data_IF_513343849115
#
_entry.id   IF_513343849115
#
_cell.length_a   1.000
_cell.length_b   1.000
_cell.length_c   1.000
_cell.angle_alpha   90.00
_cell.angle_beta   90.00
_cell.angle_gamma   90.00
#
_symmetry.space_group_name_H-M   'P 1'
#
loop_
_entity.id
_entity.type
_entity.pdbx_description
1 polymer ?
#
# COMPACT_ATOMS: atom_id res chain seq x y z
N UNK A 1 -18.27 4.69 0.13
CA UNK A 1 -16.98 4.43 0.74
C UNK A 1 -17.60 5.19 2.07
N UNK A 2 -17.17 3.92 3.28
CA UNK A 2 -16.88 4.12 4.58
C UNK A 2 -15.41 4.23 4.77
N UNK A 3 -14.49 5.87 5.71
CA UNK A 3 -13.74 5.71 6.03
C UNK A 3 -13.88 5.32 7.53
N UNK A 4 -12.26 4.86 8.34
CA UNK A 4 -12.39 4.37 9.54
C UNK A 4 -11.15 4.60 9.95
N UNK A 5 -10.81 5.13 11.11
CA UNK A 5 -9.61 5.64 11.84
C UNK A 5 -9.24 4.78 12.79
N UNK A 6 -7.47 4.35 12.79
CA UNK A 6 -7.18 4.13 13.61
C UNK A 6 -7.09 4.32 15.15
N UNK A 7 -7.63 3.28 16.29
CA UNK A 7 -7.46 3.52 17.60
C UNK A 7 -6.48 3.17 17.88
N UNK A 8 -4.94 3.68 18.09
CA UNK A 8 -4.01 3.13 18.56
C UNK A 8 -3.43 2.63 19.66
N UNK A 9 -4.63 3.42 20.76
CA UNK A 9 -3.93 2.15 22.33
C UNK A 9 -4.40 1.70 22.73
N UNK A 10 -6.30 1.45 21.58
CA UNK A 10 -7.06 0.26 21.84
C UNK A 10 -6.47 -1.09 20.85
N UNK A 11 -5.75 -0.67 19.92
CA UNK A 11 -5.42 -1.79 18.64
C UNK A 11 -5.85 -1.81 17.72
N UNK A 12 -6.77 -1.15 17.55
CA UNK A 12 -8.37 -1.90 16.45
C UNK A 12 -8.52 -0.34 15.36
N UNK A 13 -9.66 -0.69 14.60
CA UNK A 13 -10.36 0.42 13.74
C UNK A 13 -11.82 0.68 14.43
N UNK A 14 -11.93 2.35 14.07
CA UNK A 14 -13.30 2.40 14.57
C UNK A 14 -13.68 3.49 13.67
N UNK A 15 -14.86 3.43 13.80
CA UNK A 15 -16.18 4.34 12.56
C UNK A 15 -15.95 5.45 13.05
N UNK A 16 -15.88 6.64 12.38
CA UNK A 16 -16.15 8.32 12.95
C UNK A 16 -17.66 8.34 13.79
N UNK A 17 -18.67 7.53 12.55
CA UNK A 17 -19.76 7.58 13.46
C UNK A 17 -20.06 5.97 13.47
N UNK A 18 -21.63 5.44 14.22
CA UNK A 18 -21.70 4.34 14.29
C UNK A 18 -22.22 3.83 13.28
N UNK A 19 -21.75 2.56 12.43
CA UNK A 19 -22.48 1.92 11.39
C UNK A 19 -22.88 0.73 11.95
N UNK A 20 -24.23 0.62 11.43
CA UNK A 20 -24.69 -0.80 11.67
C UNK A 20 -25.79 -1.04 13.29
N UNK A 21 -24.73 0.50 14.19
CA UNK A 21 -24.88 -0.05 15.79
C UNK A 21 -23.18 -0.10 16.01
N UNK A 22 -22.73 -0.74 15.52
CA UNK A 22 -20.96 -0.74 15.92
C UNK A 22 -20.32 0.93 15.38
N UNK A 23 -19.50 1.09 16.68
CA UNK A 23 -18.46 1.67 16.70
C UNK A 23 -16.82 1.41 16.49
N UNK A 24 -16.54 0.12 16.42
CA UNK A 24 -15.36 -0.21 15.67
C UNK A 24 -15.68 -1.62 14.54
N UNK A 25 -14.60 -1.78 13.91
CA UNK A 25 -14.64 -2.85 12.46
C UNK A 25 -14.97 -4.20 13.55
N UNK A 26 -14.06 -4.63 14.71
CA UNK A 26 -14.30 -5.91 15.10
C UNK A 26 -15.56 -5.95 15.81
N UNK A 27 -16.33 -4.50 16.30
CA UNK A 27 -17.93 -5.17 16.98
C UNK A 27 -18.63 -5.35 15.04
N UNK A 28 -18.58 -4.72 14.34
CA UNK A 28 -19.09 -5.74 13.25
C UNK A 28 -18.54 -6.57 12.27
N UNK A 29 -17.41 -7.22 12.35
CA UNK A 29 -16.67 -8.52 12.09
C UNK A 29 -17.86 -9.22 12.71
N UNK A 30 -17.86 -9.46 14.08
CA UNK A 30 -18.54 -10.06 15.08
C UNK A 30 -20.00 -9.98 14.83
N UNK A 31 -20.78 -9.05 14.39
CA UNK A 31 -21.79 -8.70 13.64
C UNK A 31 -22.53 -9.82 12.45
N UNK A 32 -21.28 -9.60 11.87
CA UNK A 32 -21.35 -10.12 10.38
C UNK A 32 -20.90 -11.77 10.88
N UNK A 33 -20.78 -12.13 12.28
CA UNK A 33 -20.48 -14.21 12.14
C UNK A 33 -19.05 -14.06 12.22
N UNK A 34 -18.27 -13.37 12.48
CA UNK A 34 -16.52 -13.49 11.74
C UNK A 34 -15.88 -14.14 13.07
N UNK A 35 -15.36 -15.29 13.51
CA UNK A 35 -14.60 -15.87 14.37
C UNK A 35 -13.84 -14.85 15.43
N UNK A 36 -14.44 -14.95 16.46
CA UNK A 36 -13.94 -13.49 17.62
C UNK A 36 -12.70 -13.85 17.42
N UNK A 37 -11.48 -14.56 17.16
CA UNK A 37 -10.37 -14.31 17.85
C UNK A 37 -9.67 -13.76 16.18
N UNK A 38 -10.41 -13.70 14.97
CA UNK A 38 -10.43 -13.12 13.54
C UNK A 38 -10.16 -11.38 14.16
N UNK A 39 -8.69 -10.96 13.44
CA UNK A 39 -8.69 -9.73 13.64
C UNK A 39 -9.35 -9.00 12.45
N UNK A 40 -9.96 -8.10 12.72
CA UNK A 40 -10.64 -7.21 12.10
C UNK A 40 -9.82 -6.30 10.91
N UNK A 41 -9.55 -6.06 10.10
CA UNK A 41 -8.41 -5.71 8.72
C UNK A 41 -9.82 -4.96 8.07
N UNK A 42 -8.69 -3.79 7.06
CA UNK A 42 -9.30 -3.13 6.17
C UNK A 42 -8.20 -3.55 4.93
N UNK A 43 -8.68 -3.34 3.62
CA UNK A 43 -10.02 -2.88 3.43
C UNK A 43 -11.40 -4.09 3.32
N UNK A 44 -12.32 -3.52 3.55
CA UNK A 44 -13.26 -4.07 3.57
C UNK A 44 -14.68 -4.04 2.65
N UNK A 45 -15.32 -5.74 1.99
CA UNK A 45 -16.58 -5.13 0.96
C UNK A 45 -17.44 -5.90 2.26
N UNK A 46 -18.38 -4.99 2.30
CA UNK A 46 -19.53 -5.75 3.54
C UNK A 46 -20.99 -5.52 2.58
N UNK A 47 -21.74 -6.74 2.40
CA UNK A 47 -23.25 -6.49 2.27
C UNK A 47 -23.68 -6.01 3.74
N UNK A 48 -24.31 -4.85 3.89
CA UNK A 48 -24.86 -4.52 4.68
C UNK A 48 -26.14 -5.29 5.53
N UNK A 49 -26.46 -6.27 4.75
CA UNK A 49 -27.97 -7.10 5.03
C UNK A 49 -28.98 -6.33 5.04
N UNK A 50 -30.20 -6.51 5.30
CA UNK A 50 -31.39 -6.14 5.73
C UNK A 50 -32.12 -6.11 7.08
N UNK A 51 -33.35 -5.51 7.18
CA UNK A 51 -33.90 -5.86 8.18
C UNK A 51 -33.99 -7.30 9.12
N UNK A 52 -34.11 -7.66 7.92
CA UNK A 52 -34.58 -9.72 8.53
C UNK A 52 -33.17 -10.22 8.03
N UNK A 53 -32.12 -9.82 7.59
CA UNK A 53 -30.54 -10.30 7.47
C UNK A 53 -29.44 -9.26 7.92
N UNK A 54 -28.88 -10.15 8.74
CA UNK A 54 -27.20 -9.53 8.99
C UNK A 54 -26.53 -9.16 8.26
N UNK A 55 -25.53 -8.26 8.36
CA UNK A 55 -24.66 -8.19 7.18
C UNK A 55 -23.65 -9.40 7.40
N UNK A 56 -23.11 -9.15 6.65
CA UNK A 56 -21.91 -10.14 5.63
C UNK A 56 -21.04 -9.90 4.99
N UNK A 57 -19.32 -9.87 5.36
CA UNK A 57 -18.42 -9.65 4.88
C UNK A 57 -18.33 -10.54 3.96
N UNK A 58 -18.07 -10.05 2.60
CA UNK A 58 -18.02 -10.63 0.94
C UNK A 58 -16.60 -10.76 1.08
N UNK A 59 -15.53 -9.76 1.16
CA UNK A 59 -14.31 -10.00 1.52
C UNK A 59 -13.26 -8.75 1.90
N UNK A 60 -12.29 -9.16 2.72
CA UNK A 60 -11.42 -8.22 3.07
C UNK A 60 -9.74 -8.47 2.64
N UNK A 61 -10.09 -9.34 1.19
CA UNK A 61 -8.40 -9.73 0.92
C UNK A 61 -8.61 -8.33 -0.19
N UNK A 62 -7.15 -7.19 -0.40
CA UNK A 62 -6.96 -6.73 -1.15
C UNK A 62 -7.02 -6.50 -2.24
N UNK A 63 -5.99 -7.89 -2.52
CA UNK A 63 -5.95 -8.72 -4.30
C UNK A 63 -6.91 -8.85 -4.99
N UNK A 64 -8.16 -9.39 -4.32
CA UNK A 64 -9.31 -10.05 -4.85
C UNK A 64 -10.22 -8.50 -5.13
N UNK A 65 -10.43 -7.85 -4.31
CA UNK A 65 -11.05 -6.99 -4.26
C UNK A 65 -10.71 -5.68 -5.67
N UNK A 66 -9.34 -5.52 -5.48
CA UNK A 66 -8.91 -5.03 -6.32
C UNK A 66 -9.19 -5.57 -8.27
N UNK A 67 -9.21 -7.07 -8.48
CA UNK A 67 -9.76 -7.48 -9.53
C UNK A 67 -11.39 -6.94 -9.28
N UNK A 68 -11.96 -7.72 -8.49
CA UNK A 68 -13.43 -7.72 -8.65
C UNK A 68 -14.09 -5.98 -8.46
N UNK A 69 -13.36 -5.23 -8.21
CA UNK A 69 -13.65 -3.54 -8.62
C UNK A 69 -13.19 -3.47 -10.36
N UNK A 70 -12.00 -3.72 -10.81
CA UNK A 70 -11.67 -3.80 -12.56
C UNK A 70 -13.14 -4.39 -13.37
N UNK A 71 -13.54 -5.42 -12.54
CA UNK A 71 -14.81 -5.98 -13.29
C UNK A 71 -15.92 -5.59 -12.54
N UNK A 72 -16.24 -4.53 -12.07
CA UNK A 72 -17.65 -3.94 -11.02
C UNK A 72 -17.84 -3.19 -12.45
N UNK A 73 -19.21 -3.46 -12.61
CA UNK A 73 -20.06 -2.61 -13.32
C UNK A 73 -19.71 -1.21 -13.51
N UNK A 74 -19.29 -0.83 -14.71
CA UNK A 74 -19.39 0.79 -14.69
C UNK A 74 -18.00 1.51 -14.74
N UNK A 75 -16.61 -0.01 -14.40
CA UNK A 75 -15.72 0.11 -14.40
C UNK A 75 -15.31 0.93 -15.71
N UNK A 76 -14.50 1.97 -15.57
CA UNK A 76 -14.06 3.12 -16.60
C UNK A 76 -12.95 2.82 -17.02
N UNK A 77 -11.91 1.94 -16.79
CA UNK A 77 -10.77 1.35 -17.42
C UNK A 77 -10.91 -0.10 -17.32
N UNK A 78 -10.10 -0.78 -17.72
CA UNK A 78 -9.55 -2.34 -17.92
C UNK A 78 -8.23 -2.25 -17.67
N UNK A 79 -8.08 -2.14 -16.13
CA UNK A 79 -6.75 -2.63 -15.86
C UNK A 79 -6.23 -4.24 -15.90
N UNK A 80 -7.16 -5.17 -16.70
CA UNK A 80 -6.74 -6.58 -16.48
C UNK A 80 -6.95 -7.14 -17.86
N UNK A 81 -6.38 -6.63 -18.84
CA UNK A 81 -6.71 -7.07 -20.42
C UNK A 81 -6.41 -8.25 -20.58
N UNK A 82 -6.88 -8.79 -22.01
CA UNK A 82 -6.74 -10.01 -21.94
C UNK A 82 -5.37 -10.57 -22.10
N UNK A 83 -4.96 -9.96 -23.37
CA UNK A 83 -3.01 -9.89 -23.62
C UNK A 83 -1.99 -9.60 -22.99
N UNK A 84 -2.33 -9.28 -21.46
CA UNK A 84 -1.25 -8.80 -20.38
C UNK A 84 -1.79 -9.52 -19.19
N UNK A 85 -2.39 -10.09 -19.15
CA UNK A 85 -2.83 -11.30 -18.23
C UNK A 85 -1.77 -11.80 -17.29
N UNK A 86 -1.01 -12.67 -18.14
CA UNK A 86 0.43 -13.45 -17.48
C UNK A 86 1.34 -12.61 -17.25
N UNK A 87 1.46 -11.50 -17.90
CA UNK A 87 2.46 -10.46 -17.27
C UNK A 87 2.19 -9.53 -15.73
N UNK A 88 0.75 -9.64 -15.88
CA UNK A 88 0.25 -9.07 -14.49
C UNK A 88 0.02 -9.11 -13.47
N UNK A 89 -0.10 -10.87 -13.53
CA UNK A 89 0.15 -12.31 -12.61
C UNK A 89 1.53 -12.39 -12.23
N UNK A 90 2.68 -12.31 -13.43
CA UNK A 90 3.83 -12.44 -13.00
C UNK A 90 4.07 -11.57 -12.07
N UNK A 91 3.94 -9.63 -12.27
CA UNK A 91 4.12 -9.21 -11.55
C UNK A 91 3.43 -9.13 -10.23
N UNK A 92 2.73 -9.40 -9.87
CA UNK A 92 1.56 -9.38 -9.02
C UNK A 92 2.01 -10.31 -7.65
N UNK A 93 2.31 -11.54 -8.12
CA UNK A 93 3.46 -12.68 -7.05
C UNK A 93 4.79 -11.81 -6.76
N UNK A 94 5.55 -11.53 -7.86
CA UNK A 94 6.80 -10.79 -7.77
C UNK A 94 6.66 -10.18 -6.67
N UNK A 95 5.94 -9.03 -6.72
CA UNK A 95 5.26 -7.92 -5.98
C UNK A 95 4.65 -7.79 -4.42
N UNK A 96 3.90 -9.38 -4.38
CA UNK A 96 3.35 -9.22 -3.27
C UNK A 96 4.47 -10.01 -2.33
N UNK A 97 5.50 -11.25 -2.67
CA UNK A 97 6.13 -11.63 -1.85
C UNK A 97 7.47 -10.92 -1.35
N UNK A 98 7.78 -10.29 -2.51
CA UNK A 98 9.26 -8.90 -2.52
C UNK A 98 9.23 -8.36 -1.82
N UNK A 99 8.12 -7.49 -2.66
CA UNK A 99 8.20 -5.87 -2.54
C UNK A 99 7.31 -5.28 -1.05
N UNK A 100 5.82 -5.79 -1.33
CA UNK A 100 4.59 -5.49 -0.58
C UNK A 100 5.06 -5.96 0.98
N UNK A 101 5.15 -7.42 1.18
CA UNK A 101 5.54 -8.12 2.13
C UNK A 101 6.94 -8.07 2.81
N UNK A 102 7.77 -7.77 2.11
CA UNK A 102 9.17 -7.60 1.55
C UNK A 102 9.50 -6.29 2.48
N UNK A 103 9.20 -5.12 2.88
CA UNK A 103 9.04 -3.90 3.29
C UNK A 103 8.52 -4.40 5.00
N UNK A 104 7.56 -4.97 4.87
CA UNK A 104 7.53 -5.83 6.70
C UNK A 104 8.24 -6.70 7.42
N UNK A 105 8.78 -7.68 6.10
CA UNK A 105 9.60 -8.58 6.63
C UNK A 105 10.83 -8.00 7.10
N UNK A 106 11.65 -6.97 6.20
CA UNK A 106 12.56 -6.24 6.76
C UNK A 106 12.36 -5.77 8.06
N UNK A 107 11.26 -4.53 8.20
CA UNK A 107 10.96 -3.87 9.76
C UNK A 107 10.42 -4.82 10.70
N UNK A 108 10.23 -6.25 10.13
CA UNK A 108 9.79 -7.23 11.71
C UNK A 108 11.12 -7.96 11.36
N UNK A 109 11.75 -8.30 11.02
CA UNK A 109 12.97 -9.32 11.40
C UNK A 109 13.50 -9.43 12.66
N UNK A 110 13.64 -10.81 13.02
CA UNK A 110 14.28 -10.92 14.58
C UNK A 110 15.64 -11.02 14.56
N UNK A 111 16.19 -10.90 13.61
CA UNK A 111 17.65 -11.61 13.64
C UNK A 111 18.20 -10.81 12.31
N UNK A 112 19.56 -10.72 12.32
CA UNK A 112 19.92 -9.85 11.07
C UNK A 112 20.15 -10.65 9.69
N UNK A 113 20.36 -11.86 10.05
CA UNK A 113 20.33 -13.09 9.16
C UNK A 113 19.05 -12.88 8.50
N UNK A 114 17.84 -12.79 8.96
CA UNK A 114 16.41 -13.15 8.29
C UNK A 114 16.19 -11.49 7.58
N UNK A 115 17.00 -10.17 8.56
CA UNK A 115 16.52 -8.99 7.82
C UNK A 115 17.74 -8.91 6.62
N UNK A 116 18.57 -9.33 6.39
CA UNK A 116 19.77 -9.58 5.23
C UNK A 116 19.09 -9.59 4.22
N UNK A 117 18.43 -11.45 4.34
CA UNK A 117 17.73 -12.14 3.08
C UNK A 117 16.49 -11.13 2.63
N UNK A 118 15.92 -10.34 3.51
CA UNK A 118 14.69 -9.81 3.48
C UNK A 118 14.94 -8.65 2.35
N UNK A 119 15.85 -7.95 2.89
CA UNK A 119 16.52 -6.56 2.25
C UNK A 119 17.14 -7.04 0.93
N UNK A 120 17.79 -8.00 0.70
CA UNK A 120 18.55 -8.83 -0.31
C UNK A 120 17.24 -9.01 -1.48
N UNK A 121 16.60 -9.65 -1.10
CA UNK A 121 15.42 -9.86 -1.91
C UNK A 121 14.29 -8.80 -2.29
N UNK A 122 14.29 -7.81 -1.43
CA UNK A 122 13.28 -6.46 -1.37
C UNK A 122 14.35 -5.44 -2.69
N UNK A 123 15.98 -5.29 -2.67
CA UNK A 123 16.37 -4.32 -3.29
C UNK A 123 16.53 -5.20 -5.14
N UNK A 124 17.02 -6.65 -4.91
CA UNK A 124 16.32 -7.52 -6.32
C UNK A 124 15.42 -7.25 -6.89
N UNK A 125 13.94 -7.29 -5.95
CA UNK A 125 12.90 -6.73 -6.69
C UNK A 125 12.63 -5.22 -7.20
N UNK A 126 13.48 -4.12 -6.58
CA UNK A 126 13.59 -2.95 -6.92
C UNK A 126 14.15 -2.84 -8.19
N UNK A 127 15.31 -3.36 -8.42
CA UNK A 127 16.63 -3.56 -9.27
C UNK A 127 15.59 -4.12 -10.71
N UNK A 128 14.71 -5.49 -10.72
CA UNK A 128 13.69 -5.82 -12.28
C UNK A 128 13.28 -5.11 -12.25
N UNK A 129 12.36 -4.32 -11.25
CA UNK A 129 11.23 -3.46 -12.16
C UNK A 129 11.76 -2.04 -12.56
N UNK A 130 12.85 -1.36 -11.47
CA UNK A 130 13.54 -0.52 -12.82
C UNK A 130 14.49 -0.97 -14.15
N UNK A 131 15.13 -2.29 -14.09
CA UNK A 131 15.19 -3.10 -15.27
C UNK A 131 13.90 -2.95 -16.25
N UNK A 132 12.68 -3.60 -15.88
CA UNK A 132 11.35 -3.52 -16.71
C UNK A 132 10.93 -1.81 -17.10
N UNK A 133 10.92 -1.11 -16.11
CA UNK A 133 10.66 0.15 -16.71
C UNK A 133 11.62 0.96 -17.74
N UNK A 134 12.88 0.56 -17.36
CA UNK A 134 13.43 1.16 -18.44
C UNK A 134 13.58 0.62 -19.80
N UNK A 135 13.31 -0.89 -19.96
CA UNK A 135 13.58 -1.23 -21.36
C UNK A 135 11.59 -1.33 -21.97
N UNK A 136 10.76 -1.41 -21.13
CA UNK A 136 9.53 -1.93 -21.36
C UNK A 136 8.46 -0.82 -21.14
N UNK A 137 8.62 0.38 -20.30
CA UNK A 137 8.31 1.07 -19.93
C UNK A 137 7.14 2.54 -20.91
N UNK A 138 6.23 3.17 -20.00
CA UNK A 138 6.14 3.49 -18.79
C UNK A 138 5.52 2.70 -17.64
N UNK A 139 4.68 1.82 -17.73
CA UNK A 139 3.96 0.74 -16.65
C UNK A 139 4.64 -0.43 -16.96
N UNK A 140 4.84 -1.10 -15.96
CA UNK A 140 5.18 -2.55 -15.60
C UNK A 140 4.88 -3.46 -16.57
N UNK A 141 3.81 -4.01 -17.31
CA UNK A 141 3.46 -4.43 -18.30
C UNK A 141 3.55 -3.71 -19.95
N UNK A 142 4.40 -2.33 -19.85
CA UNK A 142 4.10 -1.65 -21.20
C UNK A 142 3.91 0.01 -20.80
N UNK A 143 3.10 -0.15 -22.12
CA UNK A 143 2.78 0.95 -22.41
C UNK A 143 1.08 1.12 -22.23
N UNK A 144 0.68 0.32 -21.16
CA UNK A 144 -0.86 -0.01 -20.56
C UNK A 144 -0.81 0.40 -18.92
N UNK A 145 -1.36 0.61 -18.01
CA UNK A 145 -1.74 1.07 -16.86
C UNK A 145 -2.28 -0.24 -16.60
N UNK A 146 -1.77 -1.13 -15.67
CA UNK A 146 -2.90 -2.39 -15.34
C UNK A 146 -3.03 -2.22 -13.67
N UNK A 147 -3.55 -3.54 -13.24
CA UNK A 147 -3.43 -3.96 -11.89
C UNK A 147 -1.77 -4.53 -11.09
N UNK A 148 -1.46 -4.70 -12.30
CA UNK A 148 0.37 -4.09 -11.61
C UNK A 148 0.78 -3.42 -11.03
N UNK A 149 0.44 -1.88 -11.54
CA UNK A 149 0.77 -0.64 -10.96
C UNK A 149 -0.15 -0.44 -9.81
N UNK A 150 -0.75 -0.44 -9.97
CA UNK A 150 -2.18 -0.28 -8.69
C UNK A 150 -1.19 -1.26 -7.64
N UNK A 151 -1.08 -2.51 -7.63
CA UNK A 151 -0.80 -3.19 -6.21
C UNK A 151 0.81 -2.57 -5.79
N UNK A 152 1.94 -1.99 -6.78
CA UNK A 152 3.12 -1.28 -6.60
C UNK A 152 3.11 0.05 -6.08
N UNK A 153 2.52 0.69 -6.40
CA UNK A 153 1.91 2.03 -5.55
C UNK A 153 2.06 2.33 -4.60
N UNK A 154 0.80 1.99 -3.67
CA UNK A 154 0.65 1.78 -2.16
C UNK A 154 2.17 1.83 -1.57
N UNK A 155 3.17 0.85 -2.07
CA UNK A 155 4.45 0.65 -1.23
C UNK A 155 5.31 1.72 -1.96
N UNK A 156 5.46 1.96 -2.67
CA UNK A 156 6.32 2.75 -3.66
C UNK A 156 5.76 4.64 -2.76
N UNK A 157 4.85 4.83 -3.20
CA UNK A 157 4.59 5.62 -2.34
C UNK A 157 4.98 6.83 -1.32
N UNK A 158 4.99 5.27 0.16
CA UNK A 158 5.20 5.25 1.66
C UNK A 158 6.59 5.41 1.77
N UNK A 159 7.74 4.74 0.61
CA UNK A 159 8.72 4.39 0.69
C UNK A 159 9.51 5.27 1.79
N UNK A 160 9.96 6.93 1.38
CA UNK A 160 10.67 7.46 2.27
C UNK A 160 9.94 8.02 3.50
N UNK A 161 8.54 7.64 3.56
CA UNK A 161 7.79 8.47 4.61
C UNK A 161 7.55 7.20 6.34
N UNK A 162 7.76 5.87 5.15
CA UNK A 162 7.52 4.20 5.89
C UNK A 162 8.83 3.85 6.51
N UNK A 163 8.54 3.41 5.22
CA UNK A 163 9.87 2.42 5.03
C UNK A 163 11.45 2.07 5.50
N UNK A 164 11.79 2.95 4.65
CA UNK A 164 12.84 3.60 4.51
C UNK A 164 13.36 3.71 5.98
N UNK A 165 12.55 4.57 6.81
CA UNK A 165 13.10 5.14 7.82
C UNK A 165 12.56 4.17 9.31
N UNK A 166 11.37 3.63 9.16
CA UNK A 166 10.96 3.20 9.91
C UNK A 166 11.16 0.89 9.80
N UNK A 167 11.39 0.71 8.95
CA UNK A 167 11.88 -0.62 8.62
C UNK A 167 12.85 -0.89 8.51
N UNK A 168 13.96 -0.40 7.87
CA UNK A 168 15.25 -0.19 7.81
C UNK A 168 15.39 0.12 6.04
N UNK A 169 14.57 -0.18 4.90
CA UNK A 169 14.71 -0.47 3.63
C UNK A 169 15.59 0.90 3.34
N UNK A 170 16.61 0.96 3.35
CA UNK A 170 17.60 2.13 3.15
C UNK A 170 18.73 1.94 2.42
N UNK A 171 19.42 0.55 2.19
CA UNK A 171 20.43 0.40 1.48
C UNK A 171 20.52 1.24 0.27
N UNK A 172 19.39 1.91 -0.76
CA UNK A 172 19.91 2.91 -1.68
C UNK A 172 18.00 3.76 -1.33
N UNK A 173 18.26 5.11 -1.43
CA UNK A 173 17.67 6.14 -1.82
C UNK A 173 16.92 5.70 -2.92
N UNK A 174 15.13 5.70 -2.97
CA UNK A 174 14.43 5.42 -4.05
C UNK A 174 14.34 6.42 -5.65
N UNK A 175 15.58 7.16 -5.42
CA UNK A 175 15.88 8.15 -6.66
C UNK A 175 16.91 7.42 -7.17
N UNK A 176 17.75 6.58 -6.59
CA UNK A 176 18.95 6.31 -7.16
C UNK A 176 18.16 4.97 -8.77
N UNK A 177 17.04 4.92 -8.19
CA UNK A 177 16.08 4.05 -9.64
C UNK A 177 15.27 5.20 -10.21
N UNK A 178 16.08 5.60 -11.60
CA UNK A 178 15.35 6.92 -12.00
C UNK A 178 13.79 6.33 -12.57
N UNK A 179 13.92 5.20 -13.30
CA UNK A 179 12.50 5.13 -13.99
C UNK A 179 11.67 4.59 -13.07
N UNK A 180 11.86 4.01 -11.92
CA UNK A 180 10.83 3.99 -10.70
C UNK A 180 10.51 5.30 -9.98
N UNK A 181 11.37 6.06 -9.76
CA UNK A 181 11.43 7.52 -9.38
C UNK A 181 10.53 8.20 -10.85
N UNK A 182 10.54 8.10 -11.42
CA UNK A 182 9.73 8.39 -12.67
C UNK A 182 8.41 7.97 -12.96
N UNK A 183 8.27 6.73 -12.38
CA UNK A 183 6.67 5.65 -12.15
C UNK A 183 5.87 6.23 -11.38
N UNK A 184 6.58 6.41 -10.24
CA UNK A 184 5.94 7.08 -9.15
C UNK A 184 5.36 8.33 -9.55
N UNK A 185 5.72 8.82 -10.15
CA UNK A 185 5.81 10.60 -10.05
C UNK A 185 4.57 10.67 -11.22
N UNK A 186 4.83 9.80 -12.02
CA UNK A 186 3.38 9.23 -12.94
C UNK A 186 2.02 8.99 -12.69
N UNK A 187 2.51 7.73 -11.52
CA UNK A 187 1.22 7.49 -11.39
C UNK A 187 0.31 8.44 -10.08
N UNK A 188 1.49 9.27 -9.28
CA UNK A 188 0.62 9.70 -8.64
C UNK A 188 0.16 11.01 -8.85
N UNK A 189 0.68 11.50 -10.56
CA UNK A 189 -0.41 12.39 -11.44
C UNK A 189 -1.54 11.76 -11.99
N UNK A 190 -1.63 10.72 -12.16
CA UNK A 190 -3.02 10.35 -12.45
C UNK A 190 -4.22 10.95 -12.01
N UNK A 191 -5.84 11.20 -12.26
CA UNK A 191 -6.96 11.84 -11.67
C UNK A 191 -7.25 10.80 -10.50
N UNK A 192 -7.55 11.99 -9.60
CA UNK A 192 -7.81 10.91 -8.40
C UNK A 192 -6.99 10.40 -7.70
N UNK A 193 -5.75 10.19 -7.64
CA UNK A 193 -4.68 9.29 -7.33
C UNK A 193 -4.27 10.20 -5.63
N UNK A 194 -4.36 11.25 -6.29
CA UNK A 194 -3.52 12.04 -5.15
C UNK A 194 -4.31 12.54 -3.90
N UNK A 195 -5.74 12.72 -4.12
CA UNK A 195 -6.81 12.23 -3.29
C UNK A 195 -7.06 11.20 -2.41
N UNK A 196 -6.39 9.98 -2.80
CA UNK A 196 -6.16 9.28 -2.15
C UNK A 196 -5.14 8.48 -0.88
N UNK A 197 -3.52 10.25 -1.42
CA UNK A 197 -2.70 9.73 -0.37
C UNK A 197 -2.92 10.73 0.59
N UNK A 198 -3.19 10.23 1.90
CA UNK A 198 -2.72 10.90 3.45
C UNK A 198 -1.22 10.30 3.96
N UNK A 199 -0.41 11.27 3.61
CA UNK A 199 1.19 11.17 4.16
C UNK A 199 0.93 11.25 5.78
N UNK A 200 0.08 11.98 6.28
CA UNK A 200 0.12 12.24 7.57
C UNK A 200 -0.37 11.20 8.70
N UNK A 201 -1.42 10.59 7.99
CA UNK A 201 -2.24 9.47 8.44
C UNK A 201 -1.22 8.10 8.29
N UNK A 202 -1.13 8.11 7.43
CA UNK A 202 0.30 6.86 7.82
C UNK A 202 1.63 6.94 8.12
N UNK A 203 1.94 7.93 7.97
CA UNK A 203 3.31 8.59 9.10
C UNK A 203 2.83 8.44 10.39
N UNK A 204 1.33 8.51 11.01
CA UNK A 204 1.30 9.08 12.39
C UNK A 204 0.61 7.34 12.68
N UNK A 205 0.22 6.61 11.79
CA UNK A 205 -0.54 4.94 12.20
C UNK A 205 1.12 3.98 12.62
N UNK A 206 1.98 4.30 11.31
CA UNK A 206 3.04 2.77 11.48
C UNK A 206 4.20 3.66 12.39
N UNK A 207 4.52 4.81 12.68
CA UNK A 207 5.22 5.45 13.93
C UNK A 207 4.89 5.16 15.16
N UNK A 208 3.45 5.55 15.53
CA UNK A 208 2.64 5.83 16.64
C UNK A 208 1.84 4.37 16.92
N UNK A 209 1.42 3.32 15.93
CA UNK A 209 1.03 1.83 16.35
C UNK A 209 1.40 0.67 16.28
N UNK A 210 3.30 1.10 16.30
CA UNK A 210 3.92 -0.42 15.54
C UNK A 210 4.67 -0.61 16.57
N UNK A 211 4.23 -1.14 18.25
CA UNK A 211 5.08 -1.48 19.02
C UNK A 211 5.47 -2.75 18.42
N UNK A 212 7.22 -3.21 18.97
CA UNK A 212 8.10 -2.27 19.29
C UNK A 212 8.78 -1.96 18.49
N UNK A 213 8.75 -1.42 17.06
CA UNK A 213 9.41 -0.89 16.09
C UNK A 213 9.85 0.80 16.71
N UNK A 214 8.76 1.07 17.19
CA UNK A 214 9.34 2.50 17.52
C UNK A 214 8.62 3.15 19.18
N UNK A 215 9.46 2.49 20.19
CA UNK A 215 8.70 2.50 21.49
C UNK A 215 8.22 3.83 21.93
N UNK A 216 9.23 5.39 21.13
CA UNK A 216 8.67 6.18 21.76
C UNK A 216 7.49 6.96 21.17
N UNK A 217 7.08 6.43 19.69
CA UNK A 217 5.47 6.97 19.40
C UNK A 217 5.81 8.13 18.99
N UNK A 218 7.07 8.57 18.56
CA UNK A 218 7.58 9.95 17.89
C UNK A 218 7.49 9.64 16.46
N UNK A 219 6.37 10.83 15.65
CA UNK A 219 6.33 10.93 14.09
C UNK A 219 6.96 11.84 14.00
N UNK A 220 8.61 11.22 12.67
CA UNK A 220 9.15 12.25 12.31
C UNK A 220 8.62 13.31 11.20
N UNK A 221 9.09 14.61 11.31
CA UNK A 221 8.44 15.35 10.22
C UNK A 221 8.41 14.74 8.67
N UNK A 222 7.17 15.63 8.10
CA UNK A 222 7.33 15.08 6.32
C UNK A 222 6.54 16.09 5.75
N UNK A 223 5.51 15.35 4.94
CA UNK A 223 5.01 16.18 4.36
C UNK A 223 3.51 16.04 4.92
N UNK A 224 2.63 16.92 5.42
CA UNK A 224 1.28 17.08 6.30
C UNK A 224 0.08 16.77 5.41
N UNK A 225 0.36 17.13 4.01
CA UNK A 225 -1.15 16.91 3.16
C UNK A 225 -0.46 16.35 1.49
N UNK A 226 -1.27 15.49 0.72
CA UNK A 226 -0.97 15.31 -0.50
C UNK A 226 -0.73 16.13 -1.59
N UNK A 227 -0.79 17.61 -1.40
CA UNK A 227 -0.10 18.66 -1.92
C UNK A 227 1.62 18.41 -1.97
N UNK A 228 2.28 18.76 -0.60
CA UNK A 228 3.38 18.56 -0.09
C UNK A 228 3.96 17.34 -0.77
N UNK A 229 3.37 16.13 -0.24
CA UNK A 229 3.90 14.63 -1.06
C UNK A 229 3.93 14.78 -2.11
N UNK A 230 2.68 15.50 -3.28
CA UNK A 230 3.05 15.80 -4.90
C UNK A 230 4.71 16.67 -4.81
N UNK A 231 4.64 17.82 -4.13
CA UNK A 231 5.63 18.29 -4.19
C UNK A 231 7.32 17.18 -4.27
N UNK A 232 7.24 16.36 -3.03
CA UNK A 232 8.42 16.06 -2.50
C UNK A 232 8.77 14.80 -3.81
N UNK A 233 7.39 13.99 -4.10
CA UNK A 233 8.02 13.12 -5.22
C UNK A 233 7.88 13.67 -6.77
N UNK A 234 7.66 14.61 -7.26
CA UNK A 234 8.27 15.71 -8.29
C UNK A 234 9.27 16.08 -8.46
N UNK A 235 10.12 15.79 -7.19
CA UNK A 235 11.27 16.74 -7.20
C UNK A 235 12.30 15.89 -8.58
N UNK A 236 13.57 16.86 -8.99
CA UNK A 236 14.02 16.02 -10.35
C UNK A 236 15.06 15.16 -9.17
N UNK A 237 15.47 14.06 -9.65
CA UNK A 237 16.50 13.11 -8.86
C UNK A 237 17.97 14.30 -8.97
N UNK A 238 18.22 14.23 -8.02
CA UNK A 238 19.55 15.01 -7.72
C UNK A 238 20.81 14.81 -8.56
N UNK A 239 20.77 15.59 -10.00
CA UNK A 239 22.33 15.54 -10.57
C UNK A 239 23.13 15.26 -9.80
N UNK A 240 23.77 13.80 -10.05
CA UNK A 240 24.97 13.69 -9.39
C UNK A 240 25.69 14.76 -9.38
N UNK A 241 26.18 14.96 -8.30
CA UNK A 241 27.43 16.59 -8.10
C UNK A 241 28.24 16.09 -8.85
N UNK A 242 28.50 16.87 -10.32
CA UNK A 242 29.78 16.76 -10.62
C UNK A 242 31.14 16.88 -9.87
N UNK A 243 31.55 15.70 -9.47
CA UNK A 243 32.86 15.52 -8.73
C UNK A 243 34.12 15.73 -9.90
#
# INVERSE_FOLDING_TARGET
>A
LVLVEPDPQAGRWVFPAPLLGCRSLQELYRLAGANPQQRATVPLLLDPGSESRSPVILSNESAELVQLLNRWPGSAMDLEPEPLLEAIEQWSQQLQHSLNDGVYRCGFARSQTAYDRAEAALFAALEALEESLSGQGPWLCGAQLTLADVRLFPTLIRWEQVYAPLFGCSRQPLWCFPALWQWRARFLALPGVLETCDPLAWRTDYFGALFPLRPSALVPAGPMDGAALQQLVQRPVPSTMET
#
